data_IF_403907832390
#
_entry.id   IF_403907832390
#
_cell.length_a   1.000
_cell.length_b   1.000
_cell.length_c   1.000
_cell.angle_alpha   90.00
_cell.angle_beta   90.00
_cell.angle_gamma   90.00
#
_symmetry.space_group_name_H-M   'P 1'
#
loop_
_entity.id
_entity.type
_entity.pdbx_description
1 polymer ?
#
# COMPACT_ATOMS: atom_id res chain seq x y z
N UNK A 1 -12.38 6.72 21.85
CA UNK A 1 -12.01 7.84 20.18
C UNK A 1 -10.89 7.47 19.97
N UNK A 2 -10.72 6.42 18.98
CA UNK A 2 -9.38 6.57 17.88
C UNK A 2 -9.44 7.76 17.06
N UNK A 3 -8.62 8.52 16.94
CA UNK A 3 -8.53 9.92 16.46
C UNK A 3 -8.24 9.15 15.21
N UNK A 4 -8.51 10.34 13.80
CA UNK A 4 -7.97 9.90 12.72
C UNK A 4 -6.85 10.01 12.69
N UNK A 5 -5.78 8.22 12.41
CA UNK A 5 -4.79 8.02 11.85
C UNK A 5 -4.97 9.37 10.32
N UNK A 6 -4.47 10.33 10.49
CA UNK A 6 -3.79 11.08 9.04
C UNK A 6 -2.48 10.85 9.28
N UNK A 7 -3.01 9.27 7.98
CA UNK A 7 -1.86 8.72 7.56
C UNK A 7 -1.16 9.93 6.82
N UNK A 8 0.30 9.97 7.40
CA UNK A 8 0.88 11.40 6.91
C UNK A 8 1.59 10.98 4.96
N UNK A 9 0.42 11.02 4.33
CA UNK A 9 0.57 11.12 3.05
C UNK A 9 2.02 12.14 2.60
N UNK A 10 3.25 11.81 3.10
CA UNK A 10 4.24 12.05 2.80
C UNK A 10 4.60 11.88 0.99
N UNK A 11 4.39 13.14 0.46
CA UNK A 11 4.97 12.37 -1.28
C UNK A 11 6.03 12.03 -1.03
N UNK A 12 6.60 10.81 -1.84
CA UNK A 12 8.05 10.74 -1.99
C UNK A 12 8.76 11.83 -2.69
N UNK A 13 9.79 12.22 -2.15
CA UNK A 13 10.75 13.40 -1.99
C UNK A 13 11.42 12.92 -3.40
N UNK A 14 10.92 13.95 -4.68
CA UNK A 14 11.27 13.71 -6.17
C UNK A 14 10.41 13.45 -7.15
N UNK A 15 9.03 13.32 -6.86
CA UNK A 15 7.93 13.38 -8.04
C UNK A 15 7.58 14.72 -8.56
N UNK A 16 7.38 14.65 -10.14
CA UNK A 16 7.09 16.17 -10.45
C UNK A 16 5.63 16.04 -9.83
N UNK A 17 5.27 16.84 -10.13
CA UNK A 17 3.40 17.33 -9.75
C UNK A 17 2.43 16.39 -10.22
N UNK A 18 2.95 16.32 -11.83
CA UNK A 18 2.04 15.63 -12.71
C UNK A 18 1.42 14.01 -12.14
N UNK A 19 2.57 13.70 -11.94
CA UNK A 19 2.11 12.04 -11.43
C UNK A 19 1.36 12.06 -10.31
N UNK A 20 1.39 13.24 -9.39
CA UNK A 20 0.97 12.67 -8.08
C UNK A 20 -0.57 13.26 -8.14
N UNK A 21 -1.16 13.80 -9.07
CA UNK A 21 -2.79 13.51 -8.84
C UNK A 21 -3.70 12.18 -9.20
N UNK A 22 -2.74 11.85 -9.99
CA UNK A 22 -3.41 10.10 -10.37
C UNK A 22 -3.40 9.43 -9.32
N UNK A 23 -2.44 9.19 -8.62
CA UNK A 23 -1.90 8.32 -7.36
C UNK A 23 -3.06 8.81 -5.89
N UNK A 24 -2.95 9.98 -5.99
CA UNK A 24 -4.57 10.27 -5.14
C UNK A 24 -5.61 10.05 -5.61
N UNK A 25 -6.14 10.23 -6.97
CA UNK A 25 -7.34 9.67 -6.92
C UNK A 25 -7.67 8.01 -7.22
N UNK A 26 -6.50 7.66 -7.96
CA UNK A 26 -6.71 6.58 -7.04
C UNK A 26 -6.85 5.48 -6.26
N UNK A 27 -6.01 6.38 -5.08
CA UNK A 27 -6.52 6.00 -3.44
C UNK A 27 -7.51 6.59 -2.71
N UNK A 28 -8.25 7.52 -3.29
CA UNK A 28 -9.74 8.01 -2.73
C UNK A 28 -10.86 7.42 -3.50
N UNK A 29 -10.20 6.67 -4.84
CA UNK A 29 -11.38 5.78 -5.00
C UNK A 29 -11.33 4.26 -4.29
N UNK A 30 -10.19 3.60 -4.10
CA UNK A 30 -9.81 2.73 -3.43
C UNK A 30 -10.47 2.59 -2.30
N UNK A 31 -9.97 3.73 -1.10
CA UNK A 31 -10.63 3.92 -0.03
C UNK A 31 -12.48 4.18 0.01
N UNK A 32 -12.87 4.75 -0.94
CA UNK A 32 -14.33 4.66 -0.95
C UNK A 32 -15.08 3.46 -1.16
N UNK A 33 -14.70 2.64 -2.05
CA UNK A 33 -14.70 1.36 -2.53
C UNK A 33 -14.72 -0.06 -0.97
N UNK A 34 -13.64 1.01 -0.29
CA UNK A 34 -13.02 0.03 1.02
C UNK A 34 -14.59 0.93 1.95
N UNK A 35 -14.87 1.82 1.77
CA UNK A 35 -15.76 2.00 3.04
C UNK A 35 -16.95 1.21 2.74
N UNK A 36 -17.43 1.44 0.65
CA UNK A 36 -18.63 0.43 0.70
C UNK A 36 -18.51 -0.84 0.98
N UNK A 37 -17.31 -1.50 0.30
CA UNK A 37 -17.28 -3.07 0.71
C UNK A 37 -15.99 -3.51 1.68
N UNK A 38 -16.11 -3.31 3.18
CA UNK A 38 -14.34 -3.21 3.96
C UNK A 38 -14.19 -4.63 3.77
N UNK A 39 -15.00 -5.80 3.04
CA UNK A 39 -14.24 -6.97 2.82
C UNK A 39 -13.64 -7.12 1.48
N UNK A 40 -13.71 -6.20 0.51
CA UNK A 40 -13.33 -6.49 -0.74
C UNK A 40 -11.79 -6.28 -0.90
N UNK A 41 -11.62 -7.26 -0.81
CA UNK A 41 -9.66 -7.84 -1.21
C UNK A 41 -9.67 -7.40 -2.07
N UNK A 42 -10.34 -7.28 -3.65
CA UNK A 42 -9.71 -6.95 -4.40
C UNK A 42 -8.98 -5.55 -4.48
N UNK A 43 -10.02 -4.47 -3.32
CA UNK A 43 -9.52 -2.96 -3.53
C UNK A 43 -8.36 -2.88 -2.47
N UNK A 44 -8.31 -3.85 -1.60
CA UNK A 44 -7.01 -4.09 -0.34
C UNK A 44 -6.08 -4.15 -1.39
N UNK A 45 -6.04 -4.96 -2.17
CA UNK A 45 -5.12 -5.73 -2.92
C UNK A 45 -4.02 -3.92 -3.85
N UNK A 46 -5.21 -3.69 -4.39
CA UNK A 46 -5.00 -2.76 -5.35
C UNK A 46 -4.35 -1.44 -4.68
N UNK A 47 -4.94 -1.36 -3.18
CA UNK A 47 -4.52 -0.40 -2.34
C UNK A 47 -3.30 -0.43 -1.68
N UNK A 48 -2.62 -1.34 -1.50
CA UNK A 48 -1.08 -2.43 -0.86
C UNK A 48 -0.60 -2.20 -2.26
N UNK A 49 -0.92 -2.03 -3.55
CA UNK A 49 0.35 -2.20 -4.83
C UNK A 49 0.18 -0.99 -5.17
N UNK A 50 -0.52 0.22 -4.80
CA UNK A 50 -0.47 1.45 -4.60
C UNK A 50 0.83 2.08 -3.85
N UNK A 51 0.31 1.89 -2.62
CA UNK A 51 1.61 1.74 -1.83
C UNK A 51 2.76 0.98 -2.21
N UNK A 52 3.40 0.35 -2.54
CA UNK A 52 4.14 -0.27 -3.33
C UNK A 52 4.94 0.72 -4.63
N UNK A 53 4.10 1.49 -5.53
CA UNK A 53 4.57 1.82 -6.16
C UNK A 53 5.01 3.29 -5.40
N UNK A 54 4.53 3.68 -4.75
CA UNK A 54 4.54 5.07 -3.64
C UNK A 54 5.86 5.30 -3.12
N UNK A 55 6.43 3.51 -3.35
CA UNK A 55 7.65 3.54 -2.16
C UNK A 55 7.89 3.59 -0.79
N UNK A 56 6.05 2.87 -0.54
CA UNK A 56 5.79 2.74 1.03
C UNK A 56 6.27 1.24 1.02
N UNK A 57 6.92 0.11 0.81
CA UNK A 57 6.55 -1.02 0.83
C UNK A 57 5.91 -1.86 2.36
N UNK A 58 6.09 -0.80 3.61
CA UNK A 58 6.10 -1.36 4.65
C UNK A 58 4.34 -1.40 4.87
N UNK A 59 3.89 -0.07 4.47
CA UNK A 59 2.77 0.16 4.76
C UNK A 59 1.70 -1.03 3.56
N UNK A 60 2.49 -1.20 2.32
CA UNK A 60 1.67 -2.19 1.74
C UNK A 60 1.39 -3.78 2.23
N UNK A 61 3.10 -4.05 3.10
CA UNK A 61 3.03 -5.29 3.84
C UNK A 61 1.45 -5.57 4.55
N UNK A 62 1.46 -4.49 5.31
CA UNK A 62 0.41 -4.71 6.28
C UNK A 62 -0.76 -4.74 5.78
N UNK A 63 -1.19 -4.34 4.69
CA UNK A 63 -2.27 -4.47 3.69
C UNK A 63 -2.29 -5.33 3.22
N UNK A 64 -1.68 -6.04 2.32
CA UNK A 64 -1.11 -7.62 2.05
C UNK A 64 -1.28 -8.83 2.86
N UNK A 65 -0.74 -8.60 4.14
CA UNK A 65 -1.39 -9.39 5.53
C UNK A 65 -2.52 -9.13 6.19
N UNK A 66 -3.36 -8.13 5.70
CA UNK A 66 -4.60 -8.31 6.23
C UNK A 66 -5.55 -8.88 5.38
N UNK A 67 -4.83 -9.10 3.74
CA UNK A 67 -5.79 -9.69 3.02
C UNK A 67 -5.93 -11.62 2.90
N UNK A 68 -4.14 -11.78 3.56
CA UNK A 68 -3.99 -12.98 3.43
C UNK A 68 -4.99 -13.75 4.87
N UNK A 69 -5.02 -12.60 5.76
CA UNK A 69 -6.12 -13.23 7.07
C UNK A 69 -7.26 -13.26 6.17
N UNK A 70 -7.88 -12.66 5.57
CA UNK A 70 -9.09 -12.69 5.06
C UNK A 70 -8.74 -14.18 4.35
N UNK A 71 -8.20 -14.09 3.13
CA UNK A 71 -8.28 -15.06 2.20
C UNK A 71 -6.83 -15.60 2.05
N UNK A 72 -6.45 -16.50 2.98
CA UNK A 72 -5.05 -17.15 3.10
C UNK A 72 -4.46 -17.70 1.89
N UNK A 73 -5.13 -17.92 0.58
CA UNK A 73 -5.15 -18.54 -0.55
C UNK A 73 -4.70 -17.66 -1.53
N UNK A 74 -4.81 -16.57 -1.63
CA UNK A 74 -5.11 -14.94 -2.22
C UNK A 74 -2.99 -15.19 -2.98
N UNK A 75 -2.91 -15.41 -3.99
CA UNK A 75 -1.85 -15.69 -4.90
C UNK A 75 -1.11 -14.16 -4.80
N UNK A 76 -2.38 -13.36 -5.37
CA UNK A 76 -1.56 -12.08 -5.71
C UNK A 76 -1.55 -11.42 -4.10
N UNK A 77 -1.58 -11.27 -3.16
CA UNK A 77 -1.10 -11.41 -1.62
C UNK A 77 -0.04 -11.46 -1.49
N UNK A 78 0.34 -12.98 -1.58
CA UNK A 78 1.58 -13.49 -1.64
C UNK A 78 3.17 -12.82 -2.32
N UNK A 79 2.02 -12.92 -3.72
CA UNK A 79 3.43 -11.94 -4.81
C UNK A 79 3.52 -10.65 -4.56
N UNK A 80 2.82 -9.76 -3.68
CA UNK A 80 2.68 -8.69 -3.21
C UNK A 80 3.66 -8.65 -1.77
N UNK A 81 3.54 -9.60 -0.88
CA UNK A 81 4.57 -9.95 0.36
C UNK A 81 5.92 -9.92 -0.70
N UNK A 82 6.25 -10.66 -1.76
CA UNK A 82 7.60 -11.22 -1.63
C UNK A 82 8.07 -10.02 -2.93
N UNK A 83 7.20 -8.61 -2.72
CA UNK A 83 8.08 -8.00 -4.41
C UNK A 83 8.32 -6.43 -2.74
N UNK A 84 7.39 -6.04 -1.93
CA UNK A 84 7.87 -5.84 -0.63
C UNK A 84 8.82 -5.76 0.40
N UNK A 85 9.21 -7.50 0.29
CA UNK A 85 10.14 -7.81 1.20
C UNK A 85 11.37 -7.83 0.54
N UNK A 86 11.34 -7.85 -0.83
CA UNK A 86 12.22 -7.49 -1.99
C UNK A 86 12.97 -6.23 -1.59
N UNK A 87 11.95 -5.20 -1.71
CA UNK A 87 12.56 -3.74 -1.59
C UNK A 87 12.74 -3.10 -0.17
N UNK A 88 11.90 -3.74 1.06
CA UNK A 88 12.49 -3.47 2.42
C UNK A 88 13.91 -4.19 2.45
N UNK A 89 13.59 -5.54 2.15
CA UNK A 89 15.19 -6.03 2.21
C UNK A 89 16.16 -5.61 1.61
N UNK A 90 16.27 -4.69 0.69
CA UNK A 90 17.13 -3.79 0.67
C UNK A 90 17.53 -3.04 2.05
N UNK A 91 18.45 -3.33 3.17
CA UNK A 91 18.47 -2.26 4.50
C UNK A 91 19.51 -1.78 4.20
N UNK A 92 19.91 -0.23 4.18
CA UNK A 92 20.69 0.59 3.88
C UNK A 92 21.85 0.26 4.18
N UNK A 93 22.47 -1.00 3.45
CA UNK A 93 23.89 -1.34 3.33
C UNK A 93 24.57 -0.21 3.15
N UNK A 94 25.21 1.43 3.44
CA UNK A 94 25.95 2.30 3.38
C UNK A 94 25.28 3.70 3.83
N UNK A 95 25.66 3.53 5.35
CA UNK A 95 26.30 4.73 5.76
C UNK A 95 27.13 3.93 6.58
N UNK A 96 28.58 4.00 6.23
CA UNK A 96 30.10 3.74 7.25
C UNK A 96 29.98 5.31 7.88
#
# INVERSE_FOLDING_TARGET
>A
MPGPQNNSLRPPLGADQSGSEDWLARLIRLQDALTLCPTDITSRCELAALLEALGQPEEALVNWKAVLNTDSNSLKAREGMARCHRQVGRPLQSSL
#
